data_IF_612498847024
#
_entry.id   IF_612498847024
#
_cell.length_a   1.000
_cell.length_b   1.000
_cell.length_c   1.000
_cell.angle_alpha   90.00
_cell.angle_beta   90.00
_cell.angle_gamma   90.00
#
_symmetry.space_group_name_H-M   'P 1'
#
loop_
_entity.id
_entity.type
_entity.pdbx_description
1 polymer ?
#
# COMPACT_ATOMS: atom_id res chain seq x y z
N UNK A 1 22.53 -1.44 -7.88
CA UNK A 1 21.64 -1.85 -7.07
C UNK A 1 22.20 -2.10 -5.85
N UNK A 2 21.96 -1.24 -5.02
CA UNK A 2 22.31 -1.92 -3.41
C UNK A 2 21.41 -1.83 -2.58
N UNK A 3 21.27 -3.13 -2.26
CA UNK A 3 20.31 -3.54 -0.79
C UNK A 3 21.64 -4.04 0.13
N UNK A 4 21.64 -3.48 1.02
CA UNK A 4 22.69 -4.36 2.03
C UNK A 4 22.01 -4.40 3.45
N UNK A 5 21.05 -5.10 3.75
CA UNK A 5 20.53 -5.85 4.75
C UNK A 5 21.79 -6.76 5.17
N UNK A 6 23.02 -6.28 5.91
CA UNK A 6 24.01 -6.83 6.37
C UNK A 6 23.00 -7.02 7.71
N UNK A 7 22.71 -8.27 8.44
CA UNK A 7 22.19 -8.30 9.65
C UNK A 7 22.87 -9.98 9.93
N UNK A 8 23.31 -9.94 11.58
CA UNK A 8 23.43 -10.95 11.90
C UNK A 8 22.13 -11.41 13.11
N UNK A 9 21.45 -12.50 13.26
CA UNK A 9 20.32 -12.87 14.00
C UNK A 9 20.80 -13.97 14.51
N UNK A 10 20.73 -14.01 15.75
CA UNK A 10 20.19 -15.43 16.68
C UNK A 10 18.87 -15.66 17.05
N UNK A 11 18.22 -16.28 16.89
CA UNK A 11 17.01 -17.26 17.50
C UNK A 11 18.24 -18.10 18.71
N UNK A 12 17.08 -18.39 20.26
CA UNK A 12 17.73 -18.59 20.87
C UNK A 12 16.62 -19.89 21.33
N UNK A 13 16.95 -21.24 21.54
CA UNK A 13 15.37 -22.21 21.56
C UNK A 13 15.35 -22.38 22.97
N UNK A 14 16.28 -22.31 23.98
CA UNK A 14 16.05 -21.94 25.16
C UNK A 14 15.23 -21.23 26.43
N UNK A 15 15.16 -19.70 25.33
CA UNK A 15 14.21 -18.74 25.99
C UNK A 15 13.94 -17.85 24.76
N UNK A 16 12.25 -17.72 24.27
CA UNK A 16 11.81 -17.63 22.97
C UNK A 16 12.00 -15.83 22.98
N UNK A 17 13.54 -15.72 22.43
CA UNK A 17 14.26 -14.65 22.08
C UNK A 17 14.95 -15.11 20.41
N UNK A 18 14.30 -13.53 20.41
CA UNK A 18 15.24 -13.19 19.10
C UNK A 18 16.16 -11.82 19.23
N UNK A 19 17.32 -12.27 18.67
CA UNK A 19 18.09 -11.21 18.59
C UNK A 19 18.90 -10.48 16.90
N UNK A 20 18.47 -9.33 16.66
CA UNK A 20 19.22 -8.84 15.57
C UNK A 20 20.45 -7.92 15.61
N UNK A 21 20.99 -7.84 15.19
CA UNK A 21 22.05 -6.60 15.00
C UNK A 21 22.61 -6.60 13.80
N UNK A 22 22.91 -5.08 13.02
CA UNK A 22 23.26 -4.52 12.07
C UNK A 22 21.97 -4.03 11.15
N UNK A 23 21.98 -4.22 9.88
CA UNK A 23 21.05 -3.47 9.23
C UNK A 23 20.02 -4.52 8.95
N UNK A 24 18.68 -3.89 9.24
CA UNK A 24 17.75 -4.57 9.34
C UNK A 24 16.01 -4.18 9.23
N UNK A 25 15.53 -4.57 8.76
CA UNK A 25 13.81 -4.48 8.78
C UNK A 25 12.50 -4.38 9.95
N UNK A 26 12.61 -3.49 10.82
CA UNK A 26 11.28 -4.36 11.83
C UNK A 26 10.25 -3.95 11.38
N UNK A 27 9.14 -4.75 11.22
CA UNK A 27 7.97 -5.16 10.86
C UNK A 27 7.33 -4.32 11.93
N UNK A 28 7.43 -4.53 13.41
CA UNK A 28 6.77 -3.75 14.39
C UNK A 28 6.44 -2.24 14.37
N UNK A 29 7.25 -1.68 13.39
CA UNK A 29 7.35 -0.23 13.16
C UNK A 29 7.08 0.88 12.37
N UNK A 30 5.71 1.11 12.73
CA UNK A 30 5.10 2.17 11.78
C UNK A 30 5.53 3.20 10.72
N UNK A 31 6.33 3.95 11.15
CA UNK A 31 7.20 4.81 10.91
C UNK A 31 8.61 4.94 9.59
N UNK A 32 9.54 4.32 10.29
CA UNK A 32 10.75 4.36 9.46
C UNK A 32 11.55 2.66 9.89
N UNK A 33 11.00 1.85 9.76
CA UNK A 33 10.76 0.24 10.04
C UNK A 33 12.74 -0.41 9.72
N UNK A 34 13.53 0.94 8.75
CA UNK A 34 14.92 0.35 8.64
C UNK A 34 15.27 0.66 9.86
N UNK A 35 16.80 0.39 10.35
CA UNK A 35 17.34 0.15 11.53
C UNK A 35 18.85 -0.48 11.43
N UNK A 36 19.90 0.94 11.87
CA UNK A 36 20.68 0.49 11.77
C UNK A 36 21.18 0.46 13.16
N UNK A 37 21.45 -0.85 14.09
CA UNK A 37 21.03 -1.41 15.05
C UNK A 37 21.43 -2.79 15.66
N UNK A 38 20.63 -2.85 16.73
CA UNK A 38 20.04 -3.94 17.64
C UNK A 38 18.72 -3.98 17.87
N UNK A 39 18.28 -5.11 17.42
CA UNK A 39 16.83 -5.75 18.33
C UNK A 39 17.13 -6.34 18.92
N UNK A 40 15.99 -6.69 20.45
CA UNK A 40 15.88 -7.91 21.58
C UNK A 40 14.37 -7.50 21.39
N UNK A 41 13.74 -8.80 20.64
CA UNK A 41 12.60 -9.54 20.27
C UNK A 41 11.86 -10.52 21.29
N UNK A 42 11.27 -10.74 22.17
CA UNK A 42 10.50 -11.85 23.01
C UNK A 42 9.04 -12.30 22.47
N UNK A 43 8.69 -13.88 22.39
CA UNK A 43 7.59 -13.77 21.50
C UNK A 43 7.08 -15.29 22.94
N UNK A 44 6.37 -14.85 23.32
CA UNK A 44 5.28 -15.61 24.56
C UNK A 44 4.00 -16.21 23.97
N UNK A 45 3.89 -17.09 23.10
CA UNK A 45 2.59 -17.76 23.25
C UNK A 45 1.85 -16.87 22.04
N UNK A 46 0.63 -15.84 22.14
CA UNK A 46 0.09 -15.20 21.43
C UNK A 46 0.88 -13.89 21.73
N UNK A 47 1.45 -13.73 22.43
CA UNK A 47 1.86 -11.95 22.43
C UNK A 47 3.42 -12.72 22.46
N UNK A 48 3.90 -10.73 21.80
CA UNK A 48 5.39 -10.61 22.00
C UNK A 48 5.58 -9.04 22.13
N UNK A 49 7.06 -8.67 22.34
CA UNK A 49 7.32 -7.59 22.14
C UNK A 49 8.61 -7.15 21.88
N UNK A 50 9.41 -5.99 21.82
CA UNK A 50 10.84 -6.17 21.71
C UNK A 50 11.38 -4.89 21.54
N UNK A 51 12.45 -4.46 21.96
CA UNK A 51 13.14 -3.19 22.43
C UNK A 51 14.10 -3.08 20.96
N UNK A 52 14.15 -1.91 20.22
CA UNK A 52 15.19 -1.51 19.19
C UNK A 52 15.75 -0.34 19.16
N UNK A 53 17.36 -0.39 19.30
CA UNK A 53 18.00 0.62 19.10
C UNK A 53 19.06 0.65 18.83
N UNK A 54 19.95 2.15 18.23
CA UNK A 54 20.97 2.54 16.89
C UNK A 54 20.53 3.72 16.30
N UNK A 55 20.52 3.75 14.80
CA UNK A 55 20.38 4.66 14.01
C UNK A 55 19.57 4.48 13.21
N UNK A 56 18.74 5.62 12.52
CA UNK A 56 18.02 5.84 11.40
C UNK A 56 18.88 6.37 10.24
N UNK A 57 18.50 5.44 9.24
CA UNK A 57 19.32 5.86 8.02
C UNK A 57 18.49 6.66 7.57
N UNK A 58 18.79 7.99 6.79
CA UNK A 58 17.89 8.99 5.71
C UNK A 58 17.50 8.03 4.40
N UNK A 59 18.05 7.24 4.04
CA UNK A 59 17.88 6.74 2.59
C UNK A 59 18.03 5.13 2.77
N UNK A 60 17.05 3.85 2.57
CA UNK A 60 17.29 2.79 2.30
C UNK A 60 18.37 2.45 2.10
N UNK A 61 19.08 2.80 1.25
CA UNK A 61 20.07 2.37 -0.05
C UNK A 61 21.41 3.23 0.98
N UNK A 62 21.70 4.24 1.34
CA UNK A 62 23.01 4.48 1.94
C UNK A 62 23.67 3.69 2.69
N UNK A 63 25.21 4.17 3.10
CA UNK A 63 25.72 3.48 4.11
C UNK A 63 25.33 3.51 5.89
N UNK A 64 25.83 2.51 6.41
CA UNK A 64 25.41 2.84 7.61
C UNK A 64 25.67 4.67 8.35
N UNK A 65 24.76 4.88 8.79
CA UNK A 65 24.63 6.38 9.45
C UNK A 65 24.35 6.76 10.86
N UNK A 66 25.41 7.55 11.38
CA UNK A 66 25.06 7.82 12.96
C UNK A 66 24.36 9.04 13.28
N UNK A 67 23.89 9.56 12.34
CA UNK A 67 23.18 10.85 12.58
C UNK A 67 22.29 11.20 13.40
N UNK A 68 21.46 9.87 13.27
CA UNK A 68 20.05 9.74 13.99
C UNK A 68 19.70 8.98 15.10
N UNK A 69 20.44 8.86 16.04
CA UNK A 69 20.03 8.27 17.16
C UNK A 69 18.90 7.89 17.62
N UNK A 70 18.32 6.34 17.28
CA UNK A 70 17.05 6.10 17.58
C UNK A 70 16.74 4.93 18.61
N UNK A 71 16.10 4.79 19.27
CA UNK A 71 14.82 4.06 20.35
C UNK A 71 14.22 3.72 20.28
N UNK A 72 13.28 2.68 20.39
CA UNK A 72 12.08 2.33 20.52
C UNK A 72 11.40 0.68 21.18
N UNK A 73 10.62 0.78 21.09
CA UNK A 73 9.91 -0.35 21.80
C UNK A 73 8.43 -0.55 21.05
N UNK A 74 7.97 -2.26 21.01
CA UNK A 74 6.85 -2.32 20.49
C UNK A 74 6.45 -3.89 20.91
N UNK A 75 5.09 -3.75 21.00
CA UNK A 75 4.02 -5.13 22.06
C UNK A 75 3.08 -5.29 20.71
N UNK A 76 3.06 -6.55 20.09
CA UNK A 76 1.96 -7.66 19.98
C UNK A 76 1.45 -8.39 20.09
N UNK A 77 0.22 -8.96 19.79
CA UNK A 77 -0.75 -9.85 20.49
C UNK A 77 -1.21 -10.76 18.65
N UNK A 78 -1.25 -11.79 18.92
CA UNK A 78 -1.83 -12.27 17.66
C UNK A 78 -2.42 -13.86 18.21
N UNK A 79 -4.06 -13.21 17.90
CA UNK A 79 -5.11 -14.66 17.83
C UNK A 79 -5.53 -14.93 16.73
N UNK A 80 -5.54 -16.51 16.64
CA UNK A 80 -5.81 -17.35 15.47
C UNK A 80 -6.66 -18.24 15.93
N UNK A 81 -8.07 -18.40 15.91
CA UNK A 81 -9.17 -19.25 15.92
C UNK A 81 -9.24 -20.03 14.68
N UNK A 82 -10.48 -20.89 14.51
CA UNK A 82 -11.36 -20.84 13.29
C UNK A 82 -11.75 -19.79 12.68
N UNK A 83 -12.41 -19.17 13.91
CA UNK A 83 -13.59 -18.09 13.13
C UNK A 83 -13.11 -16.46 13.45
N UNK A 84 -11.71 -16.61 14.58
CA UNK A 84 -11.25 -15.68 14.79
C UNK A 84 -9.81 -15.27 14.60
N UNK A 85 -9.87 -14.25 13.31
CA UNK A 85 -8.07 -13.56 13.55
C UNK A 85 -7.92 -12.25 13.64
N UNK A 86 -7.15 -12.23 14.84
CA UNK A 86 -6.76 -10.90 15.65
C UNK A 86 -4.97 -10.81 15.63
N UNK A 87 -5.33 -9.33 15.31
CA UNK A 87 -3.48 -9.21 15.25
C UNK A 87 -3.69 -7.60 15.69
N UNK A 88 -3.12 -7.48 16.75
CA UNK A 88 -2.85 -5.99 17.71
C UNK A 88 -1.55 -5.42 17.85
N UNK A 89 -0.82 -4.60 17.37
CA UNK A 89 0.51 -4.15 17.69
C UNK A 89 0.52 -2.23 17.92
N UNK A 90 1.65 -2.32 19.08
CA UNK A 90 2.13 -0.84 19.29
C UNK A 90 3.24 -0.52 19.09
N UNK A 91 3.77 0.16 19.12
CA UNK A 91 4.73 0.89 19.14
C UNK A 91 5.69 2.23 19.63
N UNK A 92 6.47 2.35 19.99
CA UNK A 92 6.39 4.04 20.22
C UNK A 92 8.25 3.97 19.90
N UNK A 93 8.58 5.16 19.77
CA UNK A 93 10.01 5.17 19.97
C UNK A 93 10.89 7.29 19.69
N UNK A 94 11.70 7.14 20.01
CA UNK A 94 12.24 8.62 19.96
C UNK A 94 14.02 8.47 18.85
N UNK A 95 13.61 9.62 18.39
CA UNK A 95 15.04 10.22 17.64
C UNK A 95 15.73 11.24 18.16
N UNK A 96 16.72 11.25 18.21
CA UNK A 96 17.74 12.18 18.94
C UNK A 96 18.77 12.42 18.08
N UNK A 97 18.40 13.60 17.49
CA UNK A 97 19.33 14.19 16.81
C UNK A 97 20.18 15.36 17.56
N UNK A 98 21.62 14.83 16.81
CA UNK A 98 22.79 16.02 17.87
C UNK A 98 22.28 17.65 18.07
N UNK A 99 21.77 17.94 16.61
CA UNK A 99 21.53 19.53 16.45
C UNK A 99 20.18 19.95 16.35
N UNK A 100 19.25 19.04 17.11
CA UNK A 100 17.69 19.33 16.71
C UNK A 100 16.88 19.01 17.97
N UNK A 101 15.79 19.51 17.63
CA UNK A 101 14.95 18.82 19.34
C UNK A 101 14.42 17.49 18.94
N UNK A 102 14.32 16.82 20.16
CA UNK A 102 14.08 15.25 20.02
C UNK A 102 13.02 15.38 19.36
N UNK A 103 12.58 14.05 18.53
CA UNK A 103 11.43 14.00 18.02
C UNK A 103 11.18 12.47 18.55
N UNK A 104 9.22 12.23 19.08
CA UNK A 104 9.02 11.22 19.14
C UNK A 104 7.30 10.89 18.37
N UNK A 105 7.47 9.18 18.32
CA UNK A 105 6.49 9.00 17.83
C UNK A 105 5.62 7.89 18.17
N UNK A 106 4.20 7.52 18.23
CA UNK A 106 3.71 6.06 18.66
C UNK A 106 2.34 5.76 18.06
N UNK A 107 2.44 4.69 17.94
CA UNK A 107 1.47 3.98 16.70
C UNK A 107 0.56 2.53 17.15
N UNK A 108 -0.67 2.47 16.94
CA UNK A 108 -1.12 1.19 17.23
C UNK A 108 -2.08 0.59 15.87
N UNK A 109 -1.84 -0.37 15.40
CA UNK A 109 -2.28 -0.78 14.17
C UNK A 109 -3.18 -2.85 14.85
N UNK A 110 -4.64 -2.51 14.49
CA UNK A 110 -5.08 -3.49 14.67
C UNK A 110 -5.58 -4.48 13.17
N UNK A 111 -5.41 -5.87 13.02
CA UNK A 111 -6.51 -6.32 12.16
C UNK A 111 -7.20 -7.05 12.95
N UNK A 112 -8.57 -7.16 12.63
CA UNK A 112 -9.37 -8.14 13.45
C UNK A 112 -10.33 -8.67 12.25
N UNK A 113 -10.51 -10.11 12.03
CA UNK A 113 -11.36 -10.80 11.63
C UNK A 113 -12.73 -12.00 11.88
N UNK A 114 -13.74 -11.26 11.95
CA UNK A 114 -14.30 -12.45 12.27
C UNK A 114 -15.64 -12.72 11.34
N UNK A 115 -15.98 -13.95 10.95
CA UNK A 115 -17.05 -14.83 9.97
C UNK A 115 -17.68 -13.56 8.66
N UNK A 116 -16.61 -13.95 8.61
CA UNK A 116 -17.22 -12.51 7.02
C UNK A 116 -16.57 -11.14 6.98
N UNK A 117 -17.20 -10.72 8.23
CA UNK A 117 -16.34 -9.40 8.97
C UNK A 117 -14.75 -9.05 9.27
N UNK A 118 -14.63 -7.95 8.94
CA UNK A 118 -13.31 -7.81 9.33
C UNK A 118 -12.91 -5.81 9.23
N UNK A 119 -11.97 -5.88 9.93
CA UNK A 119 -11.29 -4.23 10.11
C UNK A 119 -10.07 -3.84 10.01
N UNK A 120 -9.31 -3.43 9.77
CA UNK A 120 -8.14 -2.92 9.71
C UNK A 120 -7.88 -1.13 10.09
N UNK A 121 -7.51 -0.78 11.46
CA UNK A 121 -6.96 0.47 12.10
C UNK A 121 -5.75 0.41 12.15
N UNK A 122 -5.40 2.00 11.89
CA UNK A 122 -4.04 2.14 12.22
C UNK A 122 -4.08 3.81 12.70
N UNK A 123 -3.67 3.89 13.92
CA UNK A 123 -3.66 5.32 14.61
C UNK A 123 -2.08 5.22 14.53
N UNK A 124 -1.39 6.81 14.59
CA UNK A 124 0.04 7.52 14.37
C UNK A 124 -0.08 8.96 14.69
N UNK A 125 0.60 8.46 16.21
CA UNK A 125 1.12 10.10 16.95
C UNK A 125 2.19 10.67 16.46
N UNK A 126 2.78 11.72 16.05
CA UNK A 126 4.20 12.47 16.34
C UNK A 126 4.15 13.58 17.75
N UNK A 127 5.19 13.12 18.56
CA UNK A 127 5.27 14.80 19.42
C UNK A 127 5.73 15.85 18.77
N UNK A 128 5.23 16.94 18.13
CA UNK A 128 5.58 18.34 17.96
C UNK A 128 6.93 19.00 18.50
N UNK A 129 8.18 18.52 17.94
CA UNK A 129 9.72 19.16 19.11
C UNK A 129 9.54 20.08 19.39
N UNK A 130 9.02 21.33 19.27
CA UNK A 130 8.78 23.16 20.09
C UNK A 130 7.95 22.77 20.89
N UNK A 131 6.56 22.24 20.69
CA UNK A 131 5.64 22.61 21.69
C UNK A 131 5.46 21.46 22.36
N UNK A 132 5.76 20.38 22.10
CA UNK A 132 5.86 19.19 23.09
C UNK A 132 4.56 18.10 22.57
N UNK A 133 3.65 18.75 21.54
CA UNK A 133 2.13 18.58 22.02
C UNK A 133 1.80 17.15 21.30
N UNK A 134 0.99 16.30 21.29
CA UNK A 134 0.92 15.04 20.26
C UNK A 134 -0.21 15.44 19.04
N UNK A 135 0.28 15.21 18.04
CA UNK A 135 -0.71 15.36 16.82
C UNK A 135 -0.69 13.92 16.30
N UNK A 136 -2.35 13.47 16.02
CA UNK A 136 -2.48 12.42 15.32
C UNK A 136 -1.68 12.56 13.87
N UNK A 137 -0.72 11.77 13.25
CA UNK A 137 -0.54 12.24 12.16
C UNK A 137 -1.32 11.43 10.51
N UNK A 138 -1.60 9.99 11.47
CA UNK A 138 -2.26 9.10 10.96
C UNK A 138 -3.12 8.57 11.22
N UNK A 139 -4.40 8.59 10.84
CA UNK A 139 -5.90 7.56 11.08
C UNK A 139 -6.31 6.57 9.59
N UNK A 140 -6.38 5.57 10.35
CA UNK A 140 -6.95 4.52 9.06
C UNK A 140 -7.69 4.03 9.40
N UNK A 141 -8.65 3.44 9.01
CA UNK A 141 -10.15 2.87 9.19
C UNK A 141 -10.10 1.93 8.11
N UNK A 142 -10.54 0.83 7.72
CA UNK A 142 -11.16 -0.33 7.22
C UNK A 142 -11.90 -0.88 7.03
N UNK A 143 -13.04 -1.19 6.80
CA UNK A 143 -14.07 -2.29 7.33
C UNK A 143 -14.52 -2.87 6.16
N UNK A 144 -15.10 -4.44 6.29
CA UNK A 144 -15.51 -5.33 5.51
C UNK A 144 -16.33 -6.00 5.79
N UNK A 145 -17.61 -6.59 5.20
CA UNK A 145 -18.33 -7.39 5.67
C UNK A 145 -18.87 -7.80 4.34
N UNK A 146 -18.81 -8.92 4.55
CA UNK A 146 -19.52 -10.40 3.37
C UNK A 146 -21.31 -10.20 3.93
N UNK A 147 -22.07 -9.28 3.44
CA UNK A 147 -23.14 -9.04 3.45
C UNK A 147 -24.20 -10.82 3.32
N UNK A 148 -23.46 -11.74 1.96
CA UNK A 148 -23.97 -12.47 1.80
C UNK A 148 -22.64 -13.73 0.85
N UNK A 149 -22.20 -14.59 0.35
CA UNK A 149 -21.82 -15.50 -0.20
C UNK A 149 -21.57 -14.52 -1.41
N UNK A 150 -22.26 -14.05 -1.81
CA UNK A 150 -22.15 -12.84 -2.82
C UNK A 150 -21.57 -11.47 -3.01
N UNK A 151 -21.99 -10.74 -2.17
CA UNK A 151 -22.46 -9.34 -1.68
C UNK A 151 -21.19 -8.85 -0.63
N UNK A 152 -20.09 -8.56 -1.10
CA UNK A 152 -19.27 -7.86 -0.35
C UNK A 152 -19.18 -6.36 0.12
N UNK A 153 -19.25 -5.62 1.41
CA UNK A 153 -19.08 -4.43 0.83
C UNK A 153 -17.69 -3.45 1.87
N UNK A 154 -17.50 -2.82 1.82
CA UNK A 154 -16.09 -2.01 2.07
C UNK A 154 -16.52 -0.60 2.50
N UNK A 155 -16.06 -0.14 3.86
CA UNK A 155 -15.82 0.84 3.89
C UNK A 155 -14.58 1.50 4.29
N UNK A 156 -13.88 2.64 3.87
CA UNK A 156 -12.81 3.19 4.43
C UNK A 156 -13.02 5.15 5.00
N UNK A 157 -11.83 4.84 5.84
CA UNK A 157 -11.42 6.89 6.17
C UNK A 157 -10.16 6.87 6.41
N UNK A 158 -9.29 7.11 5.94
CA UNK A 158 -7.97 7.68 6.41
C UNK A 158 -8.07 9.91 6.47
N UNK A 159 -7.52 9.70 7.76
CA UNK A 159 -6.75 10.97 7.57
C UNK A 159 -5.51 11.08 7.85
N UNK A 160 -4.44 12.30 7.83
CA UNK A 160 -3.37 12.04 6.97
C UNK A 160 -2.94 13.31 7.38
N UNK A 161 -1.81 13.66 8.04
CA UNK A 161 -0.62 15.50 8.00
C UNK A 161 0.39 14.38 7.82
N UNK A 162 0.86 14.71 6.45
CA UNK A 162 2.42 14.79 6.01
C UNK A 162 3.65 14.93 7.42
N UNK A 163 4.34 14.30 8.06
CA UNK A 163 4.88 14.58 8.64
C UNK A 163 6.67 14.36 8.03
N UNK A 164 7.36 15.37 8.03
CA UNK A 164 8.61 15.13 7.79
C UNK A 164 10.08 15.02 8.60
N UNK A 165 10.55 14.19 9.27
CA UNK A 165 11.50 14.69 10.64
C UNK A 165 13.15 15.56 9.57
N UNK A 166 12.83 15.51 8.16
CA UNK A 166 14.29 16.31 8.44
C UNK A 166 13.99 17.88 7.10
N UNK A 167 12.56 18.32 7.68
CA UNK A 167 12.07 19.35 7.55
C UNK A 167 12.39 20.54 8.32
N UNK A 168 13.18 21.52 8.04
CA UNK A 168 13.47 22.88 8.93
C UNK A 168 12.10 23.90 8.87
N UNK A 169 11.56 24.29 8.04
CA UNK A 169 10.24 25.14 8.03
C UNK A 169 8.87 24.76 8.20
N UNK A 170 8.27 23.71 8.10
CA UNK A 170 7.15 22.80 8.57
C UNK A 170 6.85 21.39 8.71
N UNK A 171 7.07 20.66 9.75
CA UNK A 171 7.15 19.67 9.75
C UNK A 171 5.78 19.34 9.70
N UNK A 172 5.14 19.56 10.00
CA UNK A 172 3.59 18.90 9.37
C UNK A 172 2.78 19.82 8.61
N UNK A 173 2.37 19.05 7.40
CA UNK A 173 1.49 19.73 6.03
C UNK A 173 0.01 19.69 6.44
N UNK A 174 -0.62 20.28 5.31
CA UNK A 174 -2.30 20.48 5.44
C UNK A 174 -2.63 18.72 5.61
N UNK A 175 -3.95 18.86 6.71
CA UNK A 175 -4.41 17.62 6.70
C UNK A 175 -5.34 17.33 5.49
N UNK A 176 -5.16 15.72 5.14
CA UNK A 176 -6.02 15.50 4.24
C UNK A 176 -6.89 14.20 5.14
N UNK A 177 -7.98 14.47 4.42
CA UNK A 177 -9.25 13.81 4.83
C UNK A 177 -9.52 12.74 3.82
N UNK A 178 -10.04 11.27 3.71
CA UNK A 178 -10.55 10.13 2.60
C UNK A 178 -11.34 9.43 3.26
N UNK A 179 -12.56 8.94 2.77
CA UNK A 179 -13.40 8.40 2.86
C UNK A 179 -13.66 7.51 1.67
N UNK A 180 -14.36 6.37 1.26
CA UNK A 180 -14.48 5.50 0.72
C UNK A 180 -15.61 4.27 0.99
N UNK A 181 -16.29 4.01 -0.22
CA UNK A 181 -16.88 3.07 0.03
C UNK A 181 -17.14 2.08 -1.18
N UNK A 182 -17.25 0.89 -0.65
CA UNK A 182 -17.04 -0.07 -2.64
C UNK A 182 -17.77 -1.35 -2.29
N UNK A 183 -18.75 -1.85 -3.09
CA UNK A 183 -19.54 -2.92 -2.98
C UNK A 183 -19.18 -4.03 -4.07
N UNK A 184 -19.04 -5.06 -3.81
CA UNK A 184 -18.80 -5.96 -4.61
C UNK A 184 -19.20 -7.26 -4.72
N UNK A 185 -20.54 -7.73 -6.13
CA UNK A 185 -21.22 -8.60 -6.19
C UNK A 185 -20.82 -9.96 -7.13
N UNK A 186 -20.88 -10.57 -6.88
CA UNK A 186 -20.03 -11.76 -7.27
C UNK A 186 -21.24 -12.90 -7.51
N UNK A 187 -21.14 -13.08 -8.63
CA UNK A 187 -22.60 -14.16 -9.31
C UNK A 187 -21.93 -14.97 -10.59
N UNK A 188 -21.69 -15.97 -10.00
CA UNK A 188 -21.11 -17.42 -10.68
C UNK A 188 -19.49 -16.80 -10.87
N UNK A 189 -19.30 -16.37 -12.90
CA UNK A 189 -18.59 -15.89 -13.43
C UNK A 189 -18.48 -14.86 -13.86
N UNK A 190 -19.22 -13.80 -12.89
CA UNK A 190 -19.15 -12.56 -13.28
C UNK A 190 -18.78 -11.54 -11.60
N UNK A 191 -18.33 -10.34 -11.46
CA UNK A 191 -17.89 -9.80 -10.94
C UNK A 191 -18.28 -8.23 -11.25
N UNK A 192 -19.09 -7.15 -10.35
CA UNK A 192 -19.71 -6.01 -10.26
C UNK A 192 -19.05 -5.41 -8.90
N UNK A 193 -18.17 -4.28 -9.32
CA UNK A 193 -17.56 -3.45 -8.35
C UNK A 193 -17.70 -2.32 -8.75
N UNK A 194 -18.70 -1.69 -7.42
CA UNK A 194 -18.80 -0.05 -7.33
C UNK A 194 -18.59 0.34 -5.88
N UNK A 195 -17.41 1.34 -6.58
CA UNK A 195 -17.00 2.28 -5.43
C UNK A 195 -17.03 3.75 -5.64
N UNK A 196 -17.02 4.33 -3.93
CA UNK A 196 -16.51 6.10 -4.52
C UNK A 196 -15.20 6.46 -3.40
N UNK A 197 -15.05 7.45 -3.60
CA UNK A 197 -14.40 7.73 -2.52
C UNK A 197 -13.95 9.25 -2.79
N UNK A 198 -14.55 10.25 -1.13
CA UNK A 198 -13.84 11.85 -1.38
C UNK A 198 -12.85 11.68 -0.41
N UNK A 199 -12.22 12.86 -1.10
CA UNK A 199 -11.06 13.28 -0.13
C UNK A 199 -11.17 14.96 0.21
N UNK A 200 -10.79 15.48 1.23
CA UNK A 200 -11.07 16.67 1.69
C UNK A 200 -9.63 16.93 2.35
N UNK A 201 -9.34 17.97 1.87
CA UNK A 201 -7.73 19.06 1.86
C UNK A 201 -8.41 20.25 2.16
N UNK A 202 -7.86 21.35 2.81
CA UNK A 202 -8.16 22.57 3.25
C UNK A 202 -8.16 23.67 1.84
N UNK A 203 -7.63 23.04 0.92
CA UNK A 203 -7.09 23.82 -0.07
C UNK A 203 -7.80 22.95 -1.40
N UNK A 204 -8.78 21.85 -1.34
CA UNK A 204 -8.73 20.67 -2.51
C UNK A 204 -9.84 20.00 -1.83
N UNK A 205 -11.01 19.82 -2.42
CA UNK A 205 -12.07 18.92 -2.50
C UNK A 205 -11.83 18.15 -3.68
N UNK A 206 -11.93 16.62 -3.80
CA UNK A 206 -12.64 16.16 -5.19
C UNK A 206 -13.35 14.42 -4.58
N UNK A 207 -14.08 13.95 -5.37
CA UNK A 207 -14.88 12.83 -5.38
C UNK A 207 -14.01 11.76 -6.62
N UNK A 208 -14.85 10.97 -5.90
CA UNK A 208 -13.92 9.87 -7.26
C UNK A 208 -14.92 8.36 -7.48
N UNK A 209 -15.39 8.50 -8.66
CA UNK A 209 -16.54 7.13 -8.45
C UNK A 209 -15.56 5.66 -9.49
N UNK A 210 -15.34 4.78 -9.29
CA UNK A 210 -15.37 3.54 -9.69
C UNK A 210 -16.06 2.34 -10.16
N UNK A 211 -16.17 2.08 -11.60
CA UNK A 211 -17.24 1.01 -11.67
C UNK A 211 -16.50 -0.41 -12.80
N UNK A 212 -16.50 -1.61 -12.30
CA UNK A 212 -16.00 -2.35 -12.93
C UNK A 212 -17.19 -3.62 -12.85
N UNK A 213 -16.96 -4.19 -14.37
CA UNK A 213 -17.60 -5.60 -14.15
C UNK A 213 -16.79 -6.07 -15.31
N UNK A 214 -16.74 -7.47 -15.04
CA UNK A 214 -15.68 -8.72 -15.12
C UNK A 214 -16.34 -9.72 -15.42
N UNK A 215 -16.11 -10.83 -15.99
CA UNK A 215 -16.09 -11.81 -16.75
C UNK A 215 -14.95 -12.83 -16.62
N UNK A 216 -14.77 -13.70 -15.17
CA UNK A 216 -13.84 -14.72 -14.98
C UNK A 216 -13.02 -15.15 -15.98
N UNK A 217 -14.06 -16.16 -16.28
CA UNK A 217 -13.92 -17.24 -17.56
C UNK A 217 -15.22 -17.58 -18.42
N UNK A 218 -14.99 -17.50 -19.75
CA UNK A 218 -15.58 -17.96 -20.08
C UNK A 218 -15.94 -19.48 -20.53
N UNK A 219 -16.98 -20.39 -20.20
CA UNK A 219 -17.24 -21.86 -20.51
C UNK A 219 -16.73 -22.41 -21.63
N UNK A 220 -16.82 -21.60 -22.40
CA UNK A 220 -16.98 -21.91 -24.05
C UNK A 220 -15.66 -21.28 -24.76
N UNK A 221 -14.50 -20.52 -24.57
CA UNK A 221 -13.80 -19.86 -24.94
C UNK A 221 -12.18 -19.58 -23.99
N UNK A 222 -12.44 -20.13 -22.60
CA UNK A 222 -11.78 -19.61 -21.58
C UNK A 222 -10.84 -18.28 -21.79
N UNK A 223 -11.83 -17.02 -22.35
CA UNK A 223 -11.38 -15.75 -22.21
C UNK A 223 -12.20 -14.77 -20.84
N UNK A 224 -11.17 -14.32 -19.85
CA UNK A 224 -11.64 -13.13 -19.01
C UNK A 224 -11.92 -12.17 -19.96
N UNK A 225 -12.79 -11.18 -19.37
CA UNK A 225 -12.40 -9.69 -19.88
C UNK A 225 -13.00 -8.93 -18.68
N UNK A 226 -13.09 -7.24 -18.57
CA UNK A 226 -13.38 -6.45 -18.18
C UNK A 226 -13.99 -5.36 -18.89
N UNK A 227 -15.11 -4.72 -18.11
CA UNK A 227 -15.30 -3.37 -18.81
C UNK A 227 -14.68 -2.08 -16.98
N UNK A 228 -14.46 -1.64 -17.60
CA UNK A 228 -13.79 0.06 -16.32
C UNK A 228 -14.36 0.67 -16.69
N UNK A 229 -14.24 2.19 -15.85
CA UNK A 229 -14.68 3.28 -15.76
C UNK A 229 -14.33 3.83 -14.20
N UNK A 230 -13.76 5.37 -14.43
CA UNK A 230 -13.31 5.63 -13.38
C UNK A 230 -13.28 7.32 -13.73
N UNK A 231 -14.16 8.10 -12.51
CA UNK A 231 -14.35 9.55 -13.14
C UNK A 231 -13.53 10.14 -11.62
N UNK A 232 -13.14 11.54 -12.06
CA UNK A 232 -11.88 11.82 -11.08
C UNK A 232 -12.96 13.66 -10.92
N UNK A 233 -13.21 14.09 -10.00
CA UNK A 233 -13.57 15.35 -10.27
C UNK A 233 -12.83 16.27 -8.67
N UNK A 234 -12.59 16.84 -9.15
CA UNK A 234 -12.11 18.41 -8.44
C UNK A 234 -12.86 19.45 -8.22
N UNK A 235 -13.27 19.81 -7.11
CA UNK A 235 -14.33 20.96 -7.71
C UNK A 235 -14.27 22.31 -8.35
N UNK A 236 -13.10 22.74 -7.98
CA UNK A 236 -11.88 23.79 -8.42
C UNK A 236 -10.70 23.32 -9.32
N UNK A 237 -10.40 22.55 -9.43
CA UNK A 237 -8.83 21.62 -10.42
C UNK A 237 -9.40 21.05 -11.68
N UNK A 238 -10.87 20.34 -12.00
CA UNK A 238 -11.48 19.96 -12.96
C UNK A 238 -11.71 18.76 -12.98
N UNK A 239 -12.01 17.39 -13.74
CA UNK A 239 -11.91 16.83 -13.56
C UNK A 239 -11.36 15.35 -14.75
N UNK A 240 -11.26 14.39 -14.56
CA UNK A 240 -11.05 13.58 -15.53
C UNK A 240 -11.82 12.03 -15.41
N UNK A 241 -12.18 11.34 -16.58
CA UNK A 241 -12.30 10.42 -16.54
C UNK A 241 -11.52 9.15 -17.35
N UNK A 242 -11.66 8.18 -16.81
CA UNK A 242 -10.66 7.01 -17.76
C UNK A 242 -11.50 6.01 -17.71
N UNK A 243 -11.75 5.21 -19.48
CA UNK A 243 -12.98 4.15 -19.01
C UNK A 243 -12.07 2.93 -19.90
N UNK A 244 -12.11 1.73 -20.03
CA UNK A 244 -11.29 0.65 -20.76
C UNK A 244 -12.26 -0.31 -21.14
N UNK A 245 -11.50 -1.88 -21.76
CA UNK A 245 -11.73 -2.87 -21.82
C UNK A 245 -10.48 -3.79 -21.81
N UNK A 246 -10.54 -4.68 -20.90
CA UNK A 246 -9.04 -5.63 -20.98
C UNK A 246 -9.95 -7.26 -21.52
N UNK A 247 -9.70 -7.76 -21.99
CA UNK A 247 -9.20 -9.36 -22.36
C UNK A 247 -7.92 -10.00 -21.90
N UNK A 248 -8.18 -11.05 -21.53
CA UNK A 248 -7.19 -11.95 -21.08
C UNK A 248 -7.92 -13.51 -21.63
N UNK A 249 -6.96 -14.51 -21.77
CA UNK A 249 -7.06 -15.37 -22.26
C UNK A 249 -5.52 -16.63 -22.22
N UNK A 250 -5.59 -17.58 -20.97
CA UNK A 250 -4.60 -18.29 -20.82
C UNK A 250 -4.61 -19.52 -21.58
N UNK A 251 -3.54 -19.86 -22.18
CA UNK A 251 -3.41 -21.58 -22.65
C UNK A 251 -2.27 -21.81 -22.17
N UNK A 252 -1.75 -23.53 -22.32
CA UNK A 252 -1.42 -23.80 -21.12
C UNK A 252 0.44 -23.35 -21.22
N UNK A 253 0.97 -22.67 -22.14
CA UNK A 253 2.57 -22.31 -22.06
C UNK A 253 1.66 -20.56 -22.23
N UNK A 254 0.97 -20.18 -22.55
CA UNK A 254 0.69 -18.67 -23.33
C UNK A 254 -0.58 -17.75 -22.22
N UNK A 255 -0.11 -16.85 -21.56
CA UNK A 255 -0.99 -15.87 -21.20
C UNK A 255 -0.84 -14.71 -21.89
N UNK A 256 -2.34 -14.36 -23.01
CA UNK A 256 -2.14 -13.16 -23.95
C UNK A 256 -3.67 -12.18 -22.71
N UNK A 257 -3.51 -11.07 -22.74
CA UNK A 257 -4.03 -9.72 -22.45
C UNK A 257 -3.63 -8.95 -23.23
N UNK A 258 -5.23 -8.25 -23.65
CA UNK A 258 -5.26 -6.80 -24.80
C UNK A 258 -6.29 -5.93 -23.71
N UNK A 259 -5.98 -4.81 -24.03
CA UNK A 259 -7.06 -3.53 -23.51
C UNK A 259 -6.79 -2.42 -24.04
N UNK A 260 -7.96 -1.66 -24.29
CA UNK A 260 -8.02 0.01 -24.76
C UNK A 260 -8.73 0.58 -23.58
N UNK A 261 -8.28 1.36 -23.82
CA UNK A 261 -8.81 2.18 -22.60
C UNK A 261 -9.06 4.24 -23.49
N UNK A 262 -9.44 4.78 -23.33
CA UNK A 262 -9.96 6.19 -23.37
C UNK A 262 -10.22 6.66 -22.23
N UNK A 263 -9.21 8.28 -22.19
CA UNK A 263 -8.72 8.95 -20.95
C UNK A 263 -9.13 10.69 -21.31
N UNK A 264 -10.15 10.99 -20.47
CA UNK A 264 -10.34 12.30 -21.11
C UNK A 264 -10.28 13.31 -19.75
N UNK A 265 -9.44 14.42 -19.58
CA UNK A 265 -9.65 15.59 -18.58
C UNK A 265 -9.39 17.02 -18.86
N UNK A 266 -10.32 17.56 -18.16
CA UNK A 266 -10.11 18.73 -17.68
C UNK A 266 -9.69 19.57 -17.08
N UNK A 267 -8.35 19.12 -16.49
CA UNK A 267 -7.78 19.49 -15.35
C UNK A 267 -7.06 20.94 -15.62
N UNK A 268 -7.37 21.99 -14.65
CA UNK A 268 -6.49 23.52 -14.70
C UNK A 268 -6.72 23.96 -16.04
N UNK A 269 -8.41 23.76 -16.82
CA UNK A 269 -9.04 24.34 -18.17
C UNK A 269 -8.13 23.66 -19.55
N UNK A 270 -7.39 23.12 -19.23
CA UNK A 270 -6.93 22.02 -20.37
C UNK A 270 -7.53 20.76 -20.75
N UNK A 271 -8.12 21.00 -21.88
CA UNK A 271 -8.63 19.54 -22.70
C UNK A 271 -7.64 19.21 -22.95
N UNK A 272 -8.06 17.38 -22.36
CA UNK A 272 -6.83 16.22 -23.02
C UNK A 272 -7.70 14.96 -23.50
N UNK A 273 -7.64 14.61 -24.34
CA UNK A 273 -8.03 13.39 -24.23
C UNK A 273 -6.71 12.46 -25.17
N UNK A 274 -6.52 11.39 -24.77
CA UNK A 274 -6.18 9.93 -25.29
C UNK A 274 -6.90 8.99 -25.21
N UNK A 275 -6.66 7.94 -25.96
CA UNK A 275 -6.56 6.40 -26.52
C UNK A 275 -5.16 5.99 -26.03
N UNK A 276 -5.56 4.78 -25.23
CA UNK A 276 -4.33 3.71 -25.17
C UNK A 276 -4.68 2.62 -25.95
N UNK A 277 -4.08 1.53 -26.66
CA UNK A 277 -4.08 -0.05 -26.50
C UNK A 277 -2.44 -0.37 -25.74
N UNK A 278 -3.32 -1.67 -25.49
CA UNK A 278 -1.98 -1.94 -24.44
C UNK A 278 -2.29 -3.73 -25.15
N UNK A 279 -0.83 -4.81 -25.16
CA UNK A 279 -0.67 -5.82 -26.00
C UNK A 279 -0.16 -6.69 -24.80
N UNK A 280 0.07 -7.91 -24.01
CA UNK A 280 0.95 -8.63 -23.33
C UNK A 280 0.65 -9.89 -23.28
N UNK A 281 1.73 -10.78 -23.84
CA UNK A 281 1.70 -11.93 -24.46
C UNK A 281 3.46 -12.37 -23.10
N UNK A 282 2.74 -13.30 -22.71
CA UNK A 282 3.66 -13.76 -21.44
C UNK A 282 4.24 -16.04 -22.21
N UNK A 283 4.98 -15.77 -22.42
CA UNK A 283 5.68 -17.58 -22.76
C UNK A 283 6.30 -18.50 -21.95
N UNK A 284 6.03 -19.25 -21.35
CA UNK A 284 6.45 -19.96 -20.25
C UNK A 284 7.05 -21.21 -20.93
N UNK A 285 8.36 -20.51 -21.05
CA UNK A 285 9.50 -21.30 -21.35
C UNK A 285 9.90 -23.03 -20.43
N UNK A 286 10.13 -23.04 -18.98
CA UNK A 286 9.95 -23.68 -18.52
C UNK A 286 9.08 -23.38 -16.98
N UNK A 287 9.22 -24.12 -16.01
CA UNK A 287 8.61 -24.00 -14.65
C UNK A 287 8.83 -22.62 -14.40
N UNK A 288 10.31 -22.21 -14.41
CA UNK A 288 10.82 -21.44 -14.06
C UNK A 288 11.38 -20.34 -14.42
N UNK A 289 11.25 -20.25 -15.86
CA UNK A 289 11.69 -18.76 -16.90
C UNK A 289 10.37 -18.65 -17.89
N UNK A 290 9.93 -17.48 -18.10
CA UNK A 290 8.96 -16.71 -19.01
C UNK A 290 9.90 -16.09 -19.52
N UNK A 291 8.85 -15.45 -21.05
CA UNK A 291 9.48 -14.45 -22.17
C UNK A 291 8.03 -13.84 -22.14
N UNK A 292 8.38 -12.21 -21.92
CA UNK A 292 7.15 -11.39 -21.87
C UNK A 292 7.59 -10.42 -22.88
N UNK A 293 6.46 -10.12 -24.01
CA UNK A 293 6.46 -9.18 -24.67
C UNK A 293 5.13 -8.35 -24.64
N UNK A 294 5.38 -7.15 -24.31
CA UNK A 294 4.58 -6.10 -23.93
C UNK A 294 4.28 -4.69 -24.92
N UNK A 295 3.50 -4.59 -25.68
CA UNK A 295 3.30 -3.25 -26.10
C UNK A 295 2.56 -2.34 -25.67
N UNK A 296 2.75 -0.87 -25.62
CA UNK A 296 1.98 0.06 -25.48
C UNK A 296 1.76 1.32 -26.13
N UNK A 297 0.62 1.21 -27.22
CA UNK A 297 0.47 2.40 -27.99
C UNK A 297 -0.13 3.54 -27.12
N UNK A 298 -0.11 4.80 -27.27
CA UNK A 298 -0.75 6.02 -26.29
C UNK A 298 -1.13 7.05 -28.00
N UNK A 299 -2.04 7.69 -28.01
CA UNK A 299 -2.16 8.34 -29.32
C UNK A 299 -3.50 9.47 -28.17
N UNK A 300 -3.17 10.60 -27.91
CA UNK A 300 -4.00 11.87 -28.24
C UNK A 300 -3.37 13.37 -28.68
N UNK A 301 -4.03 14.19 -28.21
CA UNK A 301 -4.12 15.20 -28.91
C UNK A 301 -2.58 16.36 -28.17
N UNK A 302 -2.22 15.75 -27.38
CA UNK A 302 -0.55 16.36 -27.41
C UNK A 302 0.13 15.69 -26.47
N UNK A 303 0.09 13.97 -27.50
CA UNK A 303 1.19 12.86 -26.94
C UNK A 303 0.80 11.74 -28.04
N UNK A 304 1.75 11.22 -28.73
CA UNK A 304 1.54 9.94 -29.54
C UNK A 304 2.98 9.20 -28.90
N UNK A 305 3.14 8.00 -28.03
CA UNK A 305 4.00 7.31 -27.90
C UNK A 305 3.74 5.82 -28.08
N UNK A 306 5.20 5.52 -28.37
CA UNK A 306 4.40 3.71 -28.68
C UNK A 306 6.28 3.13 -27.67
N UNK A 307 5.50 2.03 -26.98
CA UNK A 307 6.66 1.54 -26.28
C UNK A 307 6.75 -0.33 -26.54
N UNK A 308 7.49 -0.81 -27.17
CA UNK A 308 7.72 -2.51 -27.25
C UNK A 308 8.84 -2.57 -26.13
N UNK A 309 8.34 -3.50 -25.17
CA UNK A 309 9.42 -4.33 -24.46
C UNK A 309 9.38 -5.81 -24.52
N UNK A 310 10.24 -6.49 -24.72
CA UNK A 310 10.91 -7.90 -24.44
C UNK A 310 11.44 -7.79 -23.36
N UNK A 311 10.79 -8.86 -22.15
CA UNK A 311 11.54 -9.36 -20.93
C UNK A 311 11.73 -10.71 -20.78
N UNK A 312 12.88 -11.17 -19.91
CA UNK A 312 12.80 -12.54 -19.37
C UNK A 312 12.88 -12.61 -18.30
N UNK A 313 12.10 -13.66 -17.55
CA UNK A 313 11.67 -13.86 -16.24
C UNK A 313 12.54 -15.12 -16.06
N UNK A 314 13.02 -15.20 -14.44
CA UNK A 314 13.21 -16.23 -13.40
C UNK A 314 13.14 -15.82 -12.53
N UNK A 315 11.96 -17.61 -11.98
CA UNK A 315 11.55 -17.29 -10.58
C UNK A 315 12.60 -18.17 -9.94
N UNK A 316 12.86 -17.41 -8.79
CA UNK A 316 13.84 -18.13 -8.10
C UNK A 316 12.92 -18.49 -6.24
#
# INVERSE_FOLDING_TARGET
>A
MNIYNLKAAKVFDSIPLEVQIGRFYNRFEMMHSFWDGAMAHLQMGNWGGGLTGGFQPVRTTEGLSFSYPKAGGYLHYRLRTESVRWTIQANAAGVFPSNEAFRSYAGIEQKFRYDGVGMDTEFQAHRHPDSAEWRWTRIRFRAFADLSEQLEVRASYQRRISYSPFRTFSEFSNTRNEYGLTATLSASNWRFIQGMRWNHQPEAKSTSYQSRVQWNRSPLWDISWSVYGYYWNGQERGSSLNSGVTASKSLEKWRLQSGLSAYRSNFVNNRYTQGSLFLNADYRLTRDLSVQARYQGVLGEFTSQNALSLSLWKSF
#
